data_IF_676591213360
#
_entry.id   IF_676591213360
#
_cell.length_a   1.000
_cell.length_b   1.000
_cell.length_c   1.000
_cell.angle_alpha   90.00
_cell.angle_beta   90.00
_cell.angle_gamma   90.00
#
_symmetry.space_group_name_H-M   'P 1'
#
loop_
_entity.id
_entity.type
_entity.pdbx_description
1 polymer ?
#
# COMPACT_ATOMS: atom_id res chain seq x y z
N UNK A 1 -11.54 79.08 -9.26
CA UNK A 1 -11.67 78.21 -8.29
C UNK A 1 -12.34 76.87 -8.98
N UNK A 2 -11.86 75.90 -9.21
CA UNK A 2 -12.71 74.88 -8.91
C UNK A 2 -11.77 73.58 -9.00
N UNK A 3 -12.04 72.37 -7.58
CA UNK A 3 -11.09 71.54 -7.74
C UNK A 3 -11.72 70.48 -8.03
N UNK A 4 -10.59 69.99 -9.15
CA UNK A 4 -10.66 68.37 -9.61
C UNK A 4 -9.82 67.29 -8.52
N UNK A 5 -11.00 66.54 -8.88
CA UNK A 5 -10.96 65.21 -7.44
C UNK A 5 -10.09 64.01 -8.67
N UNK A 6 -8.73 64.12 -8.62
CA UNK A 6 -8.36 62.56 -8.97
C UNK A 6 -9.24 61.07 -8.19
N UNK A 7 -10.09 60.27 -8.97
CA UNK A 7 -9.89 59.06 -8.56
C UNK A 7 -9.07 58.01 -8.37
N UNK A 8 -9.15 57.68 -7.88
CA UNK A 8 -7.76 56.27 -7.80
C UNK A 8 -8.47 55.14 -8.23
N UNK A 9 -8.61 54.69 -9.23
CA UNK A 9 -9.18 52.98 -9.45
C UNK A 9 -8.28 51.98 -8.64
N UNK A 10 -9.17 51.64 -7.59
CA UNK A 10 -9.23 50.20 -7.39
C UNK A 10 -8.70 49.23 -7.69
N UNK A 11 -7.59 48.75 -8.15
CA UNK A 11 -7.53 46.90 -8.96
C UNK A 11 -7.74 45.91 -8.06
N UNK A 12 -9.02 45.56 -7.86
CA UNK A 12 -9.33 44.28 -7.34
C UNK A 12 -8.42 43.15 -7.98
N UNK A 13 -7.33 42.80 -6.89
CA UNK A 13 -7.01 41.71 -7.29
C UNK A 13 -8.01 40.16 -6.65
N UNK A 14 -8.34 39.72 -8.11
CA UNK A 14 -8.95 38.35 -8.10
C UNK A 14 -7.97 37.45 -7.17
N UNK A 15 -8.56 36.93 -5.65
CA UNK A 15 -7.87 35.65 -5.18
C UNK A 15 -7.82 34.28 -6.16
N UNK A 16 -6.55 34.20 -6.49
CA UNK A 16 -6.40 32.52 -7.39
C UNK A 16 -7.42 31.49 -6.47
N UNK A 17 -7.80 31.11 -7.63
CA UNK A 17 -8.77 29.94 -6.99
C UNK A 17 -8.11 28.78 -6.19
N UNK A 18 -8.08 28.71 -4.92
CA UNK A 18 -7.51 27.41 -4.39
C UNK A 18 -8.52 26.52 -4.96
N UNK A 19 -7.05 25.61 -5.36
CA UNK A 19 -7.44 23.63 -5.75
C UNK A 19 -8.15 23.03 -4.80
N UNK A 20 -9.27 22.36 -5.30
CA UNK A 20 -9.87 21.76 -3.98
C UNK A 20 -8.76 20.83 -3.05
N UNK A 21 -9.01 20.85 -1.91
CA UNK A 21 -7.96 20.09 -0.66
C UNK A 21 -7.53 18.79 -0.95
N UNK A 22 -8.99 18.15 -2.17
CA UNK A 22 -9.08 17.03 -2.18
C UNK A 22 -7.48 16.28 -2.69
N UNK A 23 -7.35 16.87 -3.66
CA UNK A 23 -6.20 16.76 -4.81
C UNK A 23 -4.73 16.19 -3.82
N UNK A 24 -4.81 17.03 -3.35
CA UNK A 24 -3.41 17.19 -2.54
C UNK A 24 -3.09 15.54 -1.71
N UNK A 25 -4.24 15.22 -1.46
CA UNK A 25 -4.16 13.95 -0.84
C UNK A 25 -4.14 12.74 -1.40
N UNK A 26 -5.03 12.34 -2.54
CA UNK A 26 -4.81 11.33 -3.34
C UNK A 26 -3.62 10.94 -3.60
N UNK A 27 -2.43 12.14 -4.33
CA UNK A 27 -0.76 11.85 -4.28
C UNK A 27 0.46 11.16 -3.03
N UNK A 28 -0.26 11.41 -1.76
CA UNK A 28 0.12 11.22 -1.04
C UNK A 28 0.05 9.39 -0.50
N UNK A 29 -0.89 9.00 -0.91
CA UNK A 29 -1.19 7.61 -1.02
C UNK A 29 -0.74 7.07 -1.77
N UNK A 30 -0.21 7.52 -3.36
CA UNK A 30 -0.02 6.71 -4.42
C UNK A 30 1.64 6.59 -4.42
N UNK A 31 2.53 7.55 -3.17
CA UNK A 31 3.91 7.78 -3.11
C UNK A 31 4.15 7.08 -1.93
N UNK A 32 2.98 6.52 -0.72
CA UNK A 32 3.75 5.93 0.82
C UNK A 32 4.10 7.27 1.29
N UNK A 33 4.41 8.65 1.36
CA UNK A 33 4.59 9.38 1.79
C UNK A 33 4.52 9.97 2.94
N UNK A 34 3.46 9.03 3.23
CA UNK A 34 2.64 8.77 5.19
C UNK A 34 3.85 8.64 6.08
N UNK A 35 5.12 8.38 5.69
CA UNK A 35 6.33 7.48 6.18
C UNK A 35 7.15 8.41 6.17
N UNK A 36 7.02 9.61 5.79
CA UNK A 36 8.52 10.52 6.02
C UNK A 36 8.49 11.77 6.41
N UNK A 37 7.15 11.90 7.14
CA UNK A 37 7.39 13.10 8.06
C UNK A 37 8.26 13.15 9.58
N UNK A 38 8.97 13.47 10.01
CA UNK A 38 9.86 13.39 11.38
C UNK A 38 8.79 13.96 12.23
N UNK A 39 8.28 13.05 12.98
CA UNK A 39 7.48 13.17 13.91
C UNK A 39 5.75 12.13 14.13
N UNK A 40 5.52 11.77 15.40
CA UNK A 40 4.38 11.07 15.17
C UNK A 40 2.99 11.94 15.14
N UNK A 41 3.14 11.86 13.87
CA UNK A 41 1.82 12.39 13.13
C UNK A 41 1.22 11.13 12.27
N UNK A 42 0.48 10.51 13.28
CA UNK A 42 -0.37 9.29 12.45
C UNK A 42 -1.38 9.81 11.89
N UNK A 43 -1.53 9.29 10.58
CA UNK A 43 -2.32 9.98 9.48
C UNK A 43 -3.79 9.35 9.68
N UNK A 44 -4.34 10.49 10.86
CA UNK A 44 -5.82 9.83 10.87
C UNK A 44 -6.50 10.08 9.54
N UNK A 45 -6.75 9.65 8.80
CA UNK A 45 -7.62 9.63 8.02
C UNK A 45 -9.14 9.18 8.53
N UNK A 46 -9.98 10.82 8.14
CA UNK A 46 -11.41 11.11 8.53
C UNK A 46 -11.74 9.28 7.74
N UNK A 47 -12.79 8.74 8.98
CA UNK A 47 -13.62 7.40 8.48
C UNK A 47 -14.11 6.75 7.49
N UNK A 48 -14.42 8.16 6.78
CA UNK A 48 -15.37 8.34 5.52
C UNK A 48 -14.70 8.28 3.97
N UNK A 49 -13.12 9.01 4.64
CA UNK A 49 -12.16 8.44 3.36
C UNK A 49 -11.62 7.50 3.25
N UNK A 50 -10.94 6.92 4.05
CA UNK A 50 -10.54 5.28 3.85
C UNK A 50 -11.43 4.37 3.84
N UNK A 51 -12.87 3.98 4.12
CA UNK A 51 -13.70 3.40 3.37
C UNK A 51 -13.74 3.99 2.35
N UNK A 52 -14.09 4.82 1.53
CA UNK A 52 -14.03 5.18 0.31
C UNK A 52 -13.25 4.83 -1.01
N UNK A 53 -11.91 4.59 -0.35
CA UNK A 53 -10.46 4.24 -0.71
C UNK A 53 -10.47 2.96 -0.89
N UNK A 54 -11.06 2.18 0.09
CA UNK A 54 -11.23 0.51 0.12
C UNK A 54 -11.60 0.37 -0.70
N UNK A 55 -12.85 0.59 -1.50
CA UNK A 55 -14.00 0.24 -2.17
C UNK A 55 -13.80 0.51 -3.60
N UNK A 56 -12.79 1.33 -3.64
CA UNK A 56 -11.98 1.83 -5.08
C UNK A 56 -11.45 0.36 -5.61
N UNK A 57 -10.76 0.00 -4.89
CA UNK A 57 -9.36 -1.07 -5.79
C UNK A 57 -10.56 -2.30 -6.18
N UNK A 58 -11.48 -1.84 -5.56
CA UNK A 58 -12.79 -3.84 -6.13
C UNK A 58 -12.83 -3.56 -7.61
N UNK A 59 -13.25 -2.21 -7.98
CA UNK A 59 -13.43 -1.98 -9.61
C UNK A 59 -12.64 -2.72 -10.46
N UNK A 60 -11.04 -2.52 -10.48
CA UNK A 60 -9.83 -3.40 -11.50
C UNK A 60 -9.26 -4.30 -10.66
N UNK A 61 -10.09 -5.14 -10.05
CA UNK A 61 -9.27 -6.38 -9.51
C UNK A 61 -8.71 -7.28 -10.50
N UNK A 62 -8.90 -7.63 -11.61
CA UNK A 62 -7.59 -8.46 -12.66
C UNK A 62 -6.85 -6.89 -12.58
N UNK A 63 -6.98 -6.42 -13.07
CA UNK A 63 -5.78 -5.42 -13.96
C UNK A 63 -5.08 -5.26 -12.17
N UNK A 64 -5.50 -5.28 -10.99
CA UNK A 64 -4.97 -5.24 -10.10
C UNK A 64 -3.84 -6.69 -9.64
N UNK A 65 -3.98 -7.78 -10.05
CA UNK A 65 -3.80 -9.20 -10.13
C UNK A 65 -2.23 -8.87 -10.78
N UNK A 66 -2.63 -8.58 -12.43
CA UNK A 66 -1.81 -8.75 -13.27
C UNK A 66 -0.79 -7.78 -13.09
N UNK A 67 -1.48 -6.72 -12.77
CA UNK A 67 -0.15 -5.14 -12.83
C UNK A 67 0.67 -4.92 -11.28
N UNK A 68 -0.10 -5.39 -10.03
CA UNK A 68 0.45 -5.41 -9.62
C UNK A 68 2.09 -6.00 -8.82
N UNK A 69 3.13 -5.81 -8.08
CA UNK A 69 4.27 -6.73 -8.08
C UNK A 69 4.04 -7.83 -6.95
N UNK A 70 4.41 -9.25 -7.37
CA UNK A 70 4.54 -9.83 -5.77
C UNK A 70 5.37 -9.25 -4.76
N UNK A 71 5.76 -10.19 -4.14
CA UNK A 71 6.86 -10.02 -3.24
C UNK A 71 8.09 -10.74 -3.21
N UNK A 72 9.52 -10.79 -3.08
CA UNK A 72 10.48 -11.92 -2.83
C UNK A 72 10.44 -13.06 -1.83
N UNK A 73 10.70 -14.00 -2.25
CA UNK A 73 10.48 -15.46 -1.89
C UNK A 73 11.08 -15.53 -0.78
N UNK A 74 12.53 -14.57 -0.35
CA UNK A 74 13.11 -14.20 0.81
C UNK A 74 12.43 -13.93 2.17
N UNK A 75 11.22 -13.17 1.55
CA UNK A 75 10.34 -12.71 2.71
C UNK A 75 9.46 -13.53 3.48
N UNK A 76 8.93 -14.25 2.16
CA UNK A 76 7.76 -15.36 2.80
C UNK A 76 9.03 -16.58 3.97
N UNK A 77 10.11 -16.98 3.87
CA UNK A 77 11.29 -17.49 4.13
C UNK A 77 11.38 -17.27 5.35
N UNK A 78 11.81 -15.35 5.52
CA UNK A 78 11.88 -15.13 6.79
C UNK A 78 10.35 -15.12 7.45
N UNK A 79 9.44 -14.80 6.95
CA UNK A 79 8.08 -14.90 7.87
C UNK A 79 7.74 -16.22 8.35
N UNK A 80 8.15 -17.43 7.54
CA UNK A 80 7.95 -18.60 8.52
C UNK A 80 9.01 -18.64 9.29
N UNK A 81 10.22 -17.94 9.40
CA UNK A 81 11.25 -18.48 10.20
C UNK A 81 10.91 -17.87 11.69
N UNK A 82 10.72 -17.01 11.79
CA UNK A 82 10.43 -15.45 12.21
C UNK A 82 9.28 -16.10 13.43
N UNK A 83 8.01 -16.14 12.60
CA UNK A 83 7.03 -16.74 13.30
C UNK A 83 6.95 -18.21 13.63
N UNK A 84 8.18 -19.15 13.34
CA UNK A 84 8.45 -20.37 13.93
C UNK A 84 7.23 -21.54 13.12
N UNK A 85 6.67 -21.09 11.99
CA UNK A 85 5.76 -21.77 11.64
C UNK A 85 6.41 -23.10 11.12
N UNK A 86 5.05 -24.21 11.55
CA UNK A 86 5.51 -25.63 11.09
C UNK A 86 4.15 -26.04 10.01
N UNK A 87 3.90 -27.44 9.57
CA UNK A 87 3.32 -28.14 8.91
C UNK A 87 2.07 -28.12 9.94
N UNK A 88 1.25 -27.53 8.75
CA UNK A 88 -0.72 -27.97 9.26
C UNK A 88 -1.04 -25.98 10.35
N UNK A 89 0.22 -25.67 10.46
CA UNK A 89 -0.18 -24.17 11.32
C UNK A 89 -1.19 -23.43 10.49
N UNK A 90 -2.66 -23.38 11.21
CA UNK A 90 -3.72 -22.51 10.67
C UNK A 90 -3.26 -20.58 10.56
N UNK A 91 -3.43 -20.26 9.48
CA UNK A 91 -2.64 -19.25 9.38
C UNK A 91 -3.94 -18.28 8.53
N UNK A 92 -4.21 -16.80 9.09
CA UNK A 92 -5.46 -15.80 8.81
C UNK A 92 -4.84 -14.60 7.85
N UNK A 93 -5.24 -14.30 6.91
CA UNK A 93 -4.52 -13.37 5.93
C UNK A 93 -5.65 -12.28 5.82
N UNK A 94 -5.57 -11.15 6.42
CA UNK A 94 -6.43 -9.94 6.40
C UNK A 94 -6.35 -8.87 5.07
N UNK A 95 -7.16 -8.87 4.21
CA UNK A 95 -6.97 -7.72 3.22
C UNK A 95 -6.40 -8.83 1.86
N UNK A 96 -6.41 -9.91 1.45
CA UNK A 96 -5.81 -11.08 0.84
C UNK A 96 -6.00 -10.15 -0.73
N UNK A 97 -6.42 -9.37 -1.29
CA UNK A 97 -6.73 -8.69 -2.73
C UNK A 97 -7.31 -9.88 -3.24
N UNK A 98 -6.64 -10.23 -4.23
CA UNK A 98 -6.74 -10.97 -5.30
C UNK A 98 -5.50 -12.65 -5.12
N UNK A 99 -5.36 -12.69 -3.83
CA UNK A 99 -4.26 -13.44 -3.52
C UNK A 99 -2.82 -13.89 -3.68
N UNK A 100 -2.64 -12.50 -4.01
CA UNK A 100 -0.86 -12.74 -4.64
C UNK A 100 -0.06 -12.67 -3.30
N UNK A 101 -0.58 -12.50 -2.24
CA UNK A 101 0.01 -12.71 -0.88
C UNK A 101 0.06 -14.18 0.13
N UNK A 102 -1.15 -14.33 -0.63
CA UNK A 102 -1.53 -16.11 -0.07
C UNK A 102 -0.95 -17.30 -0.81
N UNK A 103 -1.09 -17.00 -2.19
CA UNK A 103 -0.40 -18.19 -3.37
C UNK A 103 0.87 -18.26 -2.61
N UNK A 104 2.23 -17.62 -2.26
CA UNK A 104 3.21 -18.60 -1.60
C UNK A 104 3.64 -19.46 -0.80
N UNK A 105 2.49 -18.94 0.56
CA UNK A 105 2.04 -19.40 1.68
C UNK A 105 1.04 -20.83 1.32
N UNK A 106 0.34 -20.43 0.61
CA UNK A 106 -0.69 -21.72 0.54
C UNK A 106 0.44 -23.00 -0.53
N UNK A 107 1.44 -22.56 -1.48
CA UNK A 107 2.64 -23.74 -2.32
C UNK A 107 3.21 -24.31 -1.16
N UNK A 108 3.39 -23.14 0.48
CA UNK A 108 4.24 -24.38 1.19
C UNK A 108 2.96 -25.30 2.16
N UNK A 109 1.57 -25.64 2.01
CA UNK A 109 0.93 -26.33 2.93
C UNK A 109 0.04 -25.50 3.04
N UNK A 110 0.15 -24.36 3.88
CA UNK A 110 -0.44 -23.62 5.24
C UNK A 110 -2.35 -23.89 4.33
N UNK A 111 -2.76 -24.12 5.81
CA UNK A 111 -4.49 -24.06 5.88
C UNK A 111 -4.40 -22.18 6.16
N UNK A 112 -5.13 -21.44 5.11
CA UNK A 112 -4.86 -20.18 5.26
C UNK A 112 -6.59 -19.62 5.35
N UNK A 113 -7.10 -18.63 6.31
CA UNK A 113 -8.12 -18.20 6.08
C UNK A 113 -8.10 -17.07 5.25
N UNK A 114 -8.62 -16.21 4.38
CA UNK A 114 -8.19 -14.64 4.03
C UNK A 114 -9.99 -14.16 4.32
N UNK A 115 -9.63 -13.10 4.43
CA UNK A 115 -10.75 -11.96 4.38
C UNK A 115 -10.67 -10.47 4.38
N UNK A 116 -11.80 -10.61 3.05
CA UNK A 116 -11.32 -9.55 1.86
C UNK A 116 -12.48 -8.79 1.92
N UNK A 117 -12.39 -7.49 1.72
CA UNK A 117 -13.65 -6.84 2.42
C UNK A 117 -14.87 -6.48 0.42
N UNK A 118 -13.66 -6.77 -0.36
CA UNK A 118 -14.15 -6.05 -1.94
C UNK A 118 -14.62 -7.30 -2.68
N UNK A 119 -15.86 -7.69 -2.84
CA UNK A 119 -16.47 -8.99 -3.54
C UNK A 119 -15.76 -9.12 -4.71
N UNK A 120 -15.81 -8.10 -5.65
CA UNK A 120 -15.00 -8.63 -6.63
C UNK A 120 -13.40 -9.07 -6.54
N UNK A 121 -13.02 -8.32 -5.82
CA UNK A 121 -11.31 -8.91 -5.19
C UNK A 121 -11.85 -10.72 -4.59
N UNK A 122 -12.51 -10.73 -3.79
CA UNK A 122 -12.65 -11.88 -3.16
C UNK A 122 -13.11 -12.99 -4.22
N UNK A 123 -13.77 -12.76 -5.35
CA UNK A 123 -14.26 -13.43 -6.11
C UNK A 123 -13.09 -13.80 -7.21
N UNK A 124 -11.99 -12.85 -7.61
CA UNK A 124 -10.64 -12.85 -8.05
C UNK A 124 -9.91 -13.62 -6.86
N UNK A 125 -9.62 -13.91 -5.50
CA UNK A 125 -9.03 -14.33 -5.19
C UNK A 125 -9.68 -15.88 -5.14
N UNK A 126 -11.02 -16.38 -4.97
CA UNK A 126 -11.32 -17.49 -5.61
C UNK A 126 -10.98 -18.62 -6.60
N UNK A 127 -10.80 -17.70 -7.87
CA UNK A 127 -10.39 -18.04 -9.48
C UNK A 127 -8.80 -18.10 -8.90
N UNK A 128 -8.13 -17.34 -8.65
CA UNK A 128 -6.74 -17.38 -8.68
C UNK A 128 -5.88 -18.47 -7.08
N UNK A 129 -7.26 -18.82 -6.17
CA UNK A 129 -6.53 -20.10 -5.59
C UNK A 129 -7.23 -21.35 -5.38
N UNK A 130 -8.39 -21.36 -6.86
CA UNK A 130 -9.04 -22.67 -6.44
C UNK A 130 -8.27 -23.60 -7.19
N UNK A 131 -6.81 -23.83 -7.01
CA UNK A 131 -5.70 -24.86 -6.99
C UNK A 131 -5.55 -25.10 -5.93
N UNK A 132 -5.71 -24.41 -4.36
CA UNK A 132 -5.80 -24.96 -3.18
C UNK A 132 -6.89 -25.35 -2.54
N UNK A 133 -7.04 -26.66 -1.85
CA UNK A 133 -8.06 -26.91 -0.78
C UNK A 133 -8.17 -26.47 -0.17
N UNK A 134 -7.17 -25.86 0.56
CA UNK A 134 -6.47 -25.84 1.93
C UNK A 134 -6.80 -24.33 2.24
N UNK A 135 -7.70 -23.44 1.15
CA UNK A 135 -7.10 -21.84 1.50
C UNK A 135 -9.40 -21.67 1.24
N UNK A 136 -9.31 -20.80 2.21
CA UNK A 136 -10.90 -20.52 2.29
C UNK A 136 -10.95 -19.19 2.34
N UNK A 137 -11.70 -18.30 1.06
CA UNK A 137 -11.93 -17.04 1.32
C UNK A 137 -13.07 -16.31 1.73
N UNK A 138 -13.16 -15.78 3.00
CA UNK A 138 -14.45 -14.95 3.14
C UNK A 138 -14.64 -13.71 2.72
N UNK A 139 -15.90 -13.41 2.33
CA UNK A 139 -15.96 -11.84 1.93
C UNK A 139 -16.60 -11.28 3.42
N UNK A 140 -16.12 -10.40 3.98
CA UNK A 140 -16.41 -9.64 5.05
C UNK A 140 -15.13 -8.36 5.18
N UNK A 141 -15.89 -7.31 5.85
CA UNK A 141 -14.72 -7.02 6.82
C UNK A 141 -14.01 -7.18 7.72
N UNK A 142 -13.21 -6.95 7.81
CA UNK A 142 -12.10 -7.60 9.16
C UNK A 142 -12.78 -7.55 10.75
N UNK A 143 -12.87 -6.00 10.83
CA UNK A 143 -13.54 -5.17 11.96
C UNK A 143 -14.24 -5.95 12.21
N UNK A 144 -15.10 -6.97 11.41
CA UNK A 144 -17.03 -7.20 12.22
C UNK A 144 -16.94 -8.96 12.33
N UNK A 145 -16.00 -9.09 11.16
CA UNK A 145 -15.73 -10.42 10.78
C UNK A 145 -15.50 -11.52 12.21
N UNK A 146 -16.57 -12.84 12.80
CA UNK A 146 -15.76 -13.62 13.67
C UNK A 146 -15.67 -15.49 13.32
N UNK A 147 -14.83 -15.77 13.23
CA UNK A 147 -14.20 -16.68 12.78
C UNK A 147 -15.26 -17.87 13.67
N UNK A 148 -15.73 -18.98 13.10
CA UNK A 148 -16.57 -20.20 14.01
C UNK A 148 -15.25 -21.08 14.57
N UNK A 149 -14.11 -20.60 14.77
CA UNK A 149 -12.93 -21.14 15.31
C UNK A 149 -12.00 -20.02 15.43
N UNK A 150 -11.19 -19.56 16.73
CA UNK A 150 -10.16 -18.74 17.15
C UNK A 150 -8.80 -19.81 17.62
N UNK A 151 -8.01 -18.86 17.23
CA UNK A 151 -6.59 -20.10 17.87
C UNK A 151 -5.85 -20.25 16.16
N UNK A 152 -5.48 -18.86 15.47
CA UNK A 152 -4.60 -19.17 14.37
C UNK A 152 -2.68 -19.03 14.88
N UNK A 153 -2.07 -19.66 14.04
CA UNK A 153 -0.83 -19.09 14.57
C UNK A 153 -0.17 -18.29 14.10
N UNK A 154 -0.69 -17.41 12.64
CA UNK A 154 -0.52 -16.51 12.55
C UNK A 154 -1.62 -15.68 11.83
N UNK A 155 -1.96 -14.44 12.34
CA UNK A 155 -2.68 -13.45 11.60
C UNK A 155 -1.45 -12.53 10.78
N UNK A 156 -1.69 -12.46 9.68
CA UNK A 156 -1.12 -11.80 8.43
C UNK A 156 -1.91 -10.83 7.72
N UNK A 157 -1.41 -9.65 7.39
CA UNK A 157 -1.28 -8.64 6.34
C UNK A 157 -0.43 -8.23 5.51
N UNK A 158 -1.22 -8.04 3.91
CA UNK A 158 0.22 -7.84 3.31
C UNK A 158 0.02 -6.41 2.31
N UNK A 159 0.14 -5.01 2.27
CA UNK A 159 -0.12 -3.83 2.00
C UNK A 159 -1.91 -3.69 2.69
N UNK A 160 -2.32 -4.36 3.55
CA UNK A 160 -3.76 -4.44 3.61
C UNK A 160 -3.59 -3.41 5.26
N UNK A 161 -2.71 -3.46 5.99
CA UNK A 161 -3.00 -3.60 7.24
C UNK A 161 -3.25 -2.16 7.68
N UNK A 162 -2.69 -1.13 7.13
CA UNK A 162 -3.02 0.23 7.04
C UNK A 162 -4.20 0.81 6.90
N UNK A 163 -5.27 -0.45 6.21
CA UNK A 163 -6.60 0.11 6.07
C UNK A 163 -7.74 -0.43 7.00
N UNK A 164 -7.50 -0.96 7.68
CA UNK A 164 -7.96 -1.21 9.29
C UNK A 164 -8.43 -0.43 10.18
N UNK A 165 -9.12 -0.74 10.60
CA UNK A 165 -9.07 0.78 11.74
C UNK A 165 -7.73 0.64 12.97
N UNK A 166 -7.66 1.41 12.98
CA UNK A 166 -6.21 1.61 14.12
C UNK A 166 -7.07 0.94 15.38
N UNK A 167 -8.53 1.64 16.12
CA UNK A 167 -8.36 1.32 16.97
C UNK A 167 -9.01 -0.22 17.23
N UNK A 168 -9.10 -1.34 16.20
CA UNK A 168 -9.70 -2.77 16.34
C UNK A 168 -8.81 -3.21 15.86
N UNK A 169 -7.44 -2.79 15.04
CA UNK A 169 -6.91 -4.19 14.27
C UNK A 169 -5.96 -5.14 15.45
N UNK A 170 -5.37 -4.43 15.88
CA UNK A 170 -4.52 -5.09 17.46
C UNK A 170 -4.79 -6.04 18.36
N UNK A 171 -5.95 -5.53 18.46
CA UNK A 171 -6.88 -5.65 19.63
C UNK A 171 -7.07 -7.25 19.05
N UNK A 172 -7.92 -7.01 17.82
CA UNK A 172 -8.75 -7.89 17.07
C UNK A 172 -7.69 -9.26 16.53
N UNK A 173 -6.80 -8.98 15.89
CA UNK A 173 -5.86 -9.70 15.75
C UNK A 173 -5.33 -10.62 17.05
N UNK A 174 -5.19 -10.20 18.15
CA UNK A 174 -4.70 -10.55 19.56
C UNK A 174 -5.92 -12.20 19.54
N UNK A 175 -6.87 -11.35 19.56
CA UNK A 175 -7.81 -11.76 20.21
C UNK A 175 -8.19 -13.11 19.30
N UNK A 176 -7.90 -13.46 17.97
CA UNK A 176 -7.22 -14.65 17.33
C UNK A 176 -6.94 -15.16 17.36
N UNK A 177 -5.76 -14.62 17.46
CA UNK A 177 -4.28 -15.78 17.65
C UNK A 177 -4.23 -16.81 18.90
N UNK A 178 -3.92 -18.04 18.86
CA UNK A 178 -3.94 -18.74 19.88
C UNK A 178 -2.81 -18.16 20.86
N UNK A 179 -2.42 -18.95 21.83
CA UNK A 179 -1.22 -18.55 22.83
C UNK A 179 -0.26 -18.35 22.07
N UNK A 180 1.13 -17.76 22.15
CA UNK A 180 2.14 -17.56 21.40
C UNK A 180 1.94 -17.62 20.29
N UNK A 181 0.61 -17.27 19.43
CA UNK A 181 0.88 -17.26 17.85
C UNK A 181 1.20 -15.60 17.63
N UNK A 182 1.52 -15.21 16.29
CA UNK A 182 1.96 -14.37 15.55
C UNK A 182 1.25 -13.67 14.95
N UNK A 183 1.50 -12.02 15.10
CA UNK A 183 0.79 -10.87 14.45
C UNK A 183 1.92 -10.65 13.20
N UNK A 184 1.86 -10.91 11.42
CA UNK A 184 3.07 -9.75 10.67
C UNK A 184 2.32 -9.34 9.29
N UNK A 185 2.78 -8.12 9.45
CA UNK A 185 2.52 -7.06 8.17
C UNK A 185 3.37 -6.76 7.92
N UNK A 186 3.07 -6.50 6.35
CA UNK A 186 4.21 -5.57 5.51
C UNK A 186 3.83 -4.97 4.84
N UNK A 187 3.86 -3.56 3.83
CA UNK A 187 3.65 -3.02 2.63
C UNK A 187 4.55 -3.00 1.24
N UNK A 188 4.32 -3.28 0.48
CA UNK A 188 4.99 -2.45 -0.97
C UNK A 188 5.11 -0.92 -1.08
N UNK A 189 6.57 -0.78 -1.02
CA UNK A 189 7.04 0.89 -1.06
C UNK A 189 7.71 1.47 -2.44
N UNK A 190 7.94 1.94 -2.83
CA UNK A 190 8.39 2.44 -3.68
C UNK A 190 9.70 3.06 -3.20
N UNK A 191 11.15 2.48 -3.71
CA UNK A 191 12.03 3.07 -3.36
C UNK A 191 13.18 3.49 -4.56
N UNK A 192 14.61 4.00 -4.16
CA UNK A 192 15.20 4.27 -5.04
C UNK A 192 16.58 4.28 -4.65
N UNK A 193 17.33 2.95 -4.92
CA UNK A 193 18.78 2.39 -4.60
C UNK A 193 19.69 3.29 -5.29
N UNK A 194 20.92 3.30 -4.41
CA UNK A 194 21.81 3.95 -5.44
C UNK A 194 22.14 3.32 -6.47
N UNK A 195 22.35 4.35 -7.45
CA UNK A 195 22.52 4.06 -8.78
C UNK A 195 21.19 2.98 -9.49
N UNK A 196 20.43 3.53 -8.95
CA UNK A 196 18.99 2.88 -9.26
C UNK A 196 18.80 3.39 -11.05
N UNK A 197 17.59 3.01 -11.58
CA UNK A 197 17.26 3.80 -12.20
C UNK A 197 16.32 5.21 -12.40
N UNK A 198 16.75 6.18 -12.98
CA UNK A 198 16.63 7.75 -12.74
C UNK A 198 15.06 8.15 -13.40
N UNK A 199 14.67 7.04 -14.02
CA UNK A 199 13.50 7.59 -14.80
C UNK A 199 12.34 8.61 -13.87
N UNK A 200 11.92 7.35 -12.73
CA UNK A 200 10.45 8.56 -11.88
C UNK A 200 11.62 10.09 -11.83
N UNK A 201 12.56 10.36 -11.14
CA UNK A 201 12.99 11.23 -10.85
C UNK A 201 13.42 12.36 -12.05
N UNK A 202 13.41 11.74 -13.06
CA UNK A 202 12.98 12.70 -14.33
C UNK A 202 11.87 12.77 -14.54
N UNK A 203 11.05 11.43 -14.43
CA UNK A 203 9.64 12.11 -14.60
C UNK A 203 8.95 13.32 -14.04
N UNK A 204 9.07 13.95 -12.94
CA UNK A 204 8.92 14.61 -11.83
C UNK A 204 8.22 16.16 -12.62
N UNK A 205 9.00 16.52 -13.53
CA UNK A 205 8.66 17.61 -14.27
C UNK A 205 7.34 17.41 -15.03
N UNK A 206 7.25 16.63 -15.50
CA UNK A 206 5.97 16.24 -15.88
C UNK A 206 4.63 15.88 -15.01
N UNK A 207 4.76 15.38 -13.53
CA UNK A 207 3.85 15.58 -12.33
C UNK A 207 3.85 16.80 -11.80
N UNK A 208 5.03 17.94 -11.94
CA UNK A 208 4.75 18.71 -12.06
C UNK A 208 4.37 19.96 -12.85
N UNK A 209 4.11 19.93 -14.29
CA UNK A 209 3.30 20.21 -15.01
C UNK A 209 1.51 19.63 -15.19
N UNK A 210 1.53 18.84 -14.46
CA UNK A 210 0.17 18.22 -14.14
C UNK A 210 -0.67 18.66 -13.02
N UNK A 211 0.19 19.62 -12.12
CA UNK A 211 -0.32 19.80 -10.88
C UNK A 211 -0.42 18.35 -10.12
N UNK A 212 0.16 17.60 -10.17
CA UNK A 212 0.44 16.11 -8.80
C UNK A 212 1.73 16.10 -8.46
N UNK A 213 2.83 17.11 -8.78
CA UNK A 213 3.91 16.48 -8.52
C UNK A 213 4.78 16.89 -6.78
N UNK A 214 5.69 16.05 -6.78
CA UNK A 214 5.68 15.66 -5.53
C UNK A 214 6.11 16.87 -4.23
N UNK A 215 5.76 17.08 -3.30
CA UNK A 215 5.70 18.19 -2.23
C UNK A 215 7.42 18.51 -1.91
N UNK A 216 7.60 19.84 -1.51
CA UNK A 216 8.94 20.23 -1.59
C UNK A 216 9.14 19.37 -0.10
N UNK A 217 10.69 18.74 -0.66
CA UNK A 217 11.54 18.10 0.52
C UNK A 217 11.07 16.88 0.22
N UNK A 218 10.23 16.30 -0.64
CA UNK A 218 10.05 14.87 -0.64
C UNK A 218 11.29 14.02 -0.67
N UNK A 219 11.32 12.23 -0.14
CA UNK A 219 12.85 12.06 0.17
C UNK A 219 12.21 10.54 -1.10
N UNK A 220 13.12 10.30 -1.82
CA UNK A 220 13.47 8.77 -1.97
C UNK A 220 14.34 8.20 -1.53
N UNK A 221 13.63 6.96 -0.48
CA UNK A 221 14.65 6.43 0.22
C UNK A 221 14.84 5.05 -0.58
N UNK A 222 15.95 4.63 0.25
CA UNK A 222 16.20 3.19 -0.37
C UNK A 222 15.62 2.09 0.32
N UNK A 223 15.80 0.81 0.37
CA UNK A 223 14.76 0.18 0.85
C UNK A 223 15.44 -0.28 2.68
N UNK A 224 16.55 0.11 3.00
CA UNK A 224 17.13 0.16 4.35
C UNK A 224 16.77 1.28 5.08
N UNK A 225 16.05 2.29 4.75
CA UNK A 225 15.41 3.54 4.96
C UNK A 225 14.04 3.56 5.08
N UNK A 226 13.81 2.44 4.99
CA UNK A 226 12.04 2.50 5.40
C UNK A 226 11.72 2.50 6.37
N UNK A 227 10.82 3.40 7.27
CA UNK A 227 10.34 3.51 8.50
C UNK A 227 9.74 2.15 8.72
N UNK A 228 9.49 1.82 10.33
CA UNK A 228 8.89 0.42 10.67
C UNK A 228 7.81 1.41 11.49
N UNK A 229 6.83 0.11 11.77
CA UNK A 229 6.04 0.11 13.01
C UNK A 229 6.01 -0.18 14.68
N UNK A 230 7.62 -0.74 14.84
CA UNK A 230 7.83 -1.21 16.26
C UNK A 230 7.26 -1.01 17.43
N UNK A 231 7.79 0.84 17.43
CA UNK A 231 7.04 1.69 18.31
C UNK A 231 5.21 0.96 18.72
N UNK A 232 4.76 1.50 17.79
CA UNK A 232 3.22 1.43 17.62
C UNK A 232 2.83 0.04 17.64
N UNK A 233 3.81 -1.47 17.09
CA UNK A 233 3.72 -2.37 17.89
C UNK A 233 3.33 -2.84 19.70
N UNK A 234 4.70 -2.28 19.99
CA UNK A 234 4.82 -2.17 21.02
C UNK A 234 4.07 -1.79 22.47
N UNK A 235 3.20 -0.47 22.10
CA UNK A 235 2.50 0.44 22.75
C UNK A 235 0.83 -0.24 22.48
N UNK A 236 0.47 -1.24 22.63
CA UNK A 236 -0.17 -2.01 22.53
C UNK A 236 -0.35 -2.89 23.54
N UNK A 237 0.67 -3.22 24.02
CA UNK A 237 0.73 -4.21 25.25
C UNK A 237 0.78 -5.81 24.63
N UNK A 238 -0.11 -5.47 23.73
CA UNK A 238 -0.41 -6.71 23.34
C UNK A 238 0.56 -7.72 22.68
N UNK A 239 1.80 -7.59 21.99
CA UNK A 239 2.38 -8.28 21.49
C UNK A 239 3.94 -7.62 22.12
N UNK A 240 4.84 -8.65 21.76
CA UNK A 240 6.28 -9.05 22.20
C UNK A 240 6.70 -9.18 21.17
N UNK A 241 8.16 -9.44 21.21
CA UNK A 241 9.82 -10.40 20.23
C UNK A 241 9.45 -9.72 18.96
N UNK A 242 9.64 -8.09 19.11
CA UNK A 242 9.37 -7.82 17.88
C UNK A 242 10.07 -7.51 16.88
N UNK A 243 10.71 -8.30 15.55
CA UNK A 243 11.47 -8.71 14.37
C UNK A 243 10.85 -7.63 13.57
N UNK A 244 12.03 -6.68 12.80
CA UNK A 244 12.05 -6.28 11.78
C UNK A 244 12.40 -6.58 10.53
N UNK A 245 12.28 -7.00 9.50
CA UNK A 245 13.16 -7.03 8.32
C UNK A 245 12.54 -6.19 6.98
N UNK A 246 14.21 -5.87 6.30
CA UNK A 246 13.68 -4.75 5.30
C UNK A 246 14.07 -5.61 3.86
N UNK A 247 13.38 -5.66 2.84
CA UNK A 247 13.73 -6.11 1.50
C UNK A 247 13.52 -5.03 0.43
N UNK A 248 14.61 -5.10 -0.48
CA UNK A 248 14.78 -4.44 -1.37
C UNK A 248 14.54 -5.43 -3.09
N UNK A 249 14.05 -4.92 -4.01
CA UNK A 249 14.07 -5.78 -5.08
C UNK A 249 14.21 -4.81 -6.60
N UNK A 250 14.52 -5.23 -7.65
CA UNK A 250 13.88 -4.64 -8.59
C UNK A 250 12.78 -5.67 -9.55
N UNK A 251 11.98 -4.28 -10.48
CA UNK A 251 10.90 -5.27 -11.53
C UNK A 251 11.05 -3.98 -12.51
N UNK A 252 11.39 -4.49 -13.80
CA UNK A 252 11.59 -4.18 -14.78
C UNK A 252 10.31 -4.14 -15.71
N UNK A 253 9.59 -2.78 -16.37
CA UNK A 253 8.58 -2.92 -16.56
C UNK A 253 9.03 -1.98 -18.78
N UNK A 254 8.39 -1.95 -19.15
CA UNK A 254 7.80 -1.54 -20.53
C UNK A 254 7.05 -0.26 -20.39
N UNK A 255 6.95 0.44 -21.35
CA UNK A 255 5.56 1.70 -20.88
C UNK A 255 4.60 0.53 -20.85
N UNK A 256 3.52 0.54 -21.31
CA UNK A 256 2.46 -0.35 -20.87
C UNK A 256 2.25 -0.78 -19.81
N UNK A 257 3.29 -2.14 -19.30
CA UNK A 257 2.81 -2.76 -17.88
C UNK A 257 2.78 -1.22 -16.86
N UNK A 258 4.19 -0.40 -16.84
CA UNK A 258 3.81 0.50 -15.93
C UNK A 258 3.08 1.55 -15.70
N UNK A 259 2.68 1.92 -17.17
CA UNK A 259 0.70 2.47 -16.82
C UNK A 259 -0.18 1.66 -16.38
N UNK A 260 -0.28 0.56 -16.66
CA UNK A 260 -1.03 -0.51 -15.83
C UNK A 260 -0.74 -0.69 -14.74
N UNK A 261 0.46 -0.24 -14.14
CA UNK A 261 0.98 -0.42 -13.05
C UNK A 261 0.12 1.17 -12.21
N UNK A 262 0.41 2.05 -12.60
CA UNK A 262 0.20 3.13 -12.31
C UNK A 262 -1.46 3.60 -12.13
N UNK A 263 -2.36 2.80 -13.24
CA UNK A 263 -4.10 2.66 -13.25
C UNK A 263 -3.64 2.26 -11.85
N UNK A 264 -3.01 0.86 -11.26
CA UNK A 264 -3.97 0.45 -9.76
C UNK A 264 -3.26 1.25 -8.46
N UNK A 265 -2.58 2.24 -8.63
CA UNK A 265 -2.59 3.61 -7.77
C UNK A 265 -4.08 4.54 -7.47
N UNK A 266 -4.44 4.70 -6.63
CA UNK A 266 -5.72 5.61 -5.91
C UNK A 266 -5.44 6.95 -6.69
N UNK A 267 -3.88 7.68 -6.71
CA UNK A 267 -3.68 8.54 -6.94
C UNK A 267 -4.25 8.73 -8.55
N UNK A 268 -3.51 8.01 -9.53
CA UNK A 268 -4.01 7.92 -10.61
C UNK A 268 -5.39 7.69 -10.69
N UNK A 269 -5.72 6.60 -10.62
CA UNK A 269 -7.35 7.14 -10.86
C UNK A 269 -8.06 8.21 -10.23
N UNK A 270 -7.81 8.60 -9.12
CA UNK A 270 -8.39 9.68 -9.66
C UNK A 270 -8.28 11.38 -10.17
N UNK A 271 -6.55 11.00 -10.90
CA UNK A 271 -6.43 11.89 -12.32
C UNK A 271 -7.53 12.22 -13.02
N UNK A 272 -7.69 13.77 -13.39
CA UNK A 272 -8.44 13.92 -14.77
C UNK A 272 -7.78 12.87 -15.99
N UNK A 273 -8.34 12.88 -16.98
CA UNK A 273 -8.47 12.24 -18.29
C UNK A 273 -7.18 12.79 -18.73
N UNK A 274 -7.38 14.24 -19.01
CA UNK A 274 -6.06 15.06 -19.35
C UNK A 274 -4.90 14.88 -18.81
N UNK A 275 -4.68 14.65 -17.69
CA UNK A 275 -3.18 14.36 -16.76
C UNK A 275 -2.88 13.20 -16.87
N UNK A 276 -3.79 12.31 -17.54
CA UNK A 276 -2.95 10.78 -17.74
C UNK A 276 -2.98 10.62 -18.91
N UNK A 277 -3.23 11.16 -19.71
CA UNK A 277 -3.09 11.25 -21.12
C UNK A 277 -1.91 12.44 -20.75
N UNK A 278 -1.47 13.22 -20.87
CA UNK A 278 -0.20 14.12 -20.85
C UNK A 278 0.68 12.92 -19.93
N UNK A 279 1.04 12.67 -19.05
CA UNK A 279 1.66 11.46 -17.86
C UNK A 279 2.00 10.73 -19.12
N UNK A 280 1.27 9.36 -19.55
CA UNK A 280 1.17 8.26 -20.36
C UNK A 280 2.05 8.90 -21.28
N UNK A 281 1.62 9.69 -22.47
CA UNK A 281 2.54 10.26 -23.38
C UNK A 281 3.82 10.21 -23.36
N UNK A 282 3.83 11.19 -22.15
CA UNK A 282 5.50 11.47 -22.03
C UNK A 282 6.45 9.98 -21.58
N UNK A 283 5.64 8.93 -20.60
CA UNK A 283 5.84 7.71 -20.42
C UNK A 283 6.29 6.85 -21.78
N UNK A 284 5.63 6.90 -22.47
CA UNK A 284 5.69 6.13 -23.90
C UNK A 284 6.72 6.31 -24.36
N UNK A 285 6.66 8.24 -25.01
CA UNK A 285 7.79 8.58 -25.16
C UNK A 285 9.33 8.73 -25.49
N UNK A 286 9.22 8.70 -23.88
CA UNK A 286 10.33 8.65 -23.13
C UNK A 286 11.36 7.47 -23.11
N UNK A 287 10.47 6.29 -22.86
CA UNK A 287 10.75 4.95 -22.76
C UNK A 287 11.47 4.51 -24.16
N UNK A 288 10.35 4.76 -25.41
CA UNK A 288 10.86 4.44 -26.87
C UNK A 288 12.66 5.31 -27.27
N UNK A 289 12.58 6.26 -26.28
CA UNK A 289 14.07 6.43 -26.36
C UNK A 289 15.11 5.76 -25.94
N UNK A 290 15.18 4.59 -25.07
CA UNK A 290 15.66 3.77 -24.84
C UNK A 290 16.03 2.85 -25.27
N UNK A 291 17.32 2.34 -25.42
CA UNK A 291 17.66 0.92 -26.28
C UNK A 291 17.17 -0.40 -26.03
N UNK A 292 16.52 -0.37 -24.73
CA UNK A 292 15.81 -1.58 -24.32
C UNK A 292 13.56 -1.05 -23.90
N UNK A 293 13.59 0.42 -24.12
CA UNK A 293 12.41 0.37 -24.07
C UNK A 293 11.79 0.19 -23.03
N UNK A 294 13.02 -0.04 -21.64
CA UNK A 294 12.19 -0.56 -20.22
C UNK A 294 12.48 0.47 -19.03
N UNK A 295 12.07 0.48 -18.50
CA UNK A 295 12.40 1.30 -16.78
C UNK A 295 12.54 0.00 -15.59
N UNK A 296 13.33 0.26 -14.57
CA UNK A 296 13.80 -0.30 -13.77
C UNK A 296 12.91 0.52 -12.73
N UNK A 297 12.48 -0.50 -12.08
CA UNK A 297 11.78 0.31 -10.95
C UNK A 297 12.03 -0.30 -9.23
N UNK A 298 12.60 0.22 -8.65
CA UNK A 298 13.02 -0.42 -7.07
C UNK A 298 11.99 -0.34 -6.32
N UNK A 299 11.45 -2.00 -6.04
CA UNK A 299 10.15 -1.73 -4.46
C UNK A 299 11.07 -2.14 -3.43
N UNK A 300 10.97 -1.87 -2.28
CA UNK A 300 11.02 -2.23 -1.02
C UNK A 300 10.01 -2.71 -0.23
N UNK A 301 9.84 -3.68 1.02
CA UNK A 301 8.84 -4.10 2.08
C UNK A 301 9.88 -4.08 3.62
N UNK A 302 8.99 -3.59 4.38
CA UNK A 302 9.51 -3.86 5.88
C UNK A 302 8.23 -5.06 6.59
N UNK A 303 8.99 -6.15 6.79
CA UNK A 303 8.32 -7.20 7.42
C UNK A 303 8.01 -6.93 8.79
N UNK A 304 7.15 -6.97 9.53
CA UNK A 304 7.18 -7.12 10.84
C UNK A 304 6.51 -8.14 11.28
N UNK A 305 6.79 -8.86 12.35
CA UNK A 305 6.79 -10.07 12.93
C UNK A 305 6.78 -9.95 14.49
N UNK A 306 5.47 -10.58 15.00
CA UNK A 306 5.33 -9.77 16.49
C UNK A 306 4.66 -11.47 17.60
N UNK A 307 5.19 -11.63 18.34
CA UNK A 307 4.62 -12.53 19.33
C UNK A 307 3.56 -12.36 20.21
N UNK A 308 2.16 -12.87 20.15
CA UNK A 308 0.94 -12.70 20.96
C UNK A 308 1.74 -13.04 22.79
N UNK A 309 1.39 -11.95 23.44
CA UNK A 309 1.74 -11.87 24.83
C UNK A 309 0.47 -13.05 25.32
N UNK A 310 0.65 -13.68 26.24
CA UNK A 310 -0.36 -14.12 27.47
C UNK A 310 -1.33 -13.21 27.73
N UNK A 311 -2.23 -13.86 27.71
CA UNK A 311 -3.49 -12.66 28.76
C UNK A 311 -3.30 -12.74 30.28
N UNK A 312 -2.54 -12.00 31.07
CA UNK A 312 -1.83 -11.71 32.34
C UNK A 312 -3.52 -12.08 33.07
#
# INVERSE_FOLDING_TARGET
MQHGSVKLGYVQHRPARQAPRFMRQALRIAINTSAYRSGPAMMVFVSDDRERLRTTFNSAASLYHQARPGYPAELYDELVRLARLRPGDRLLEVGCATGKATIPLARRGFPITCVEIGADLAAEARRNLGGFPQVNIVNGAFETWAPPQAGFDLVFAATAWHWIDPAVRYRKAWDLLRDGGHLAFWEAAHVFPAGGDPFFRQLQDVYDEIGEGLPAGAQFPAAAELPDQRAGIEATGLFTDVAIRRFGWEIEYTADEYIRLLDTFSGHIAMAQWQRDRLYGEIRRRLAERPDGRLSRGWGAVLHVARSCDPG
#
